data_IF_073668537034
#
_entry.id   IF_073668537034
#
_cell.length_a   1.000
_cell.length_b   1.000
_cell.length_c   1.000
_cell.angle_alpha   90.00
_cell.angle_beta   90.00
_cell.angle_gamma   90.00
#
_symmetry.space_group_name_H-M   'P 1'
#
loop_
_entity.id
_entity.type
_entity.pdbx_description
1 polymer ?
#
# COMPACT_ATOMS: atom_id res chain seq x y z
N UNK A 1 -11.99 -7.60 -11.70
CA UNK A 1 -12.56 -7.25 -12.95
C UNK A 1 -13.11 -6.02 -12.23
N UNK A 2 -12.53 -4.66 -13.29
CA UNK A 2 -13.44 -3.02 -12.51
C UNK A 2 -14.97 -3.55 -13.33
N UNK A 3 -15.86 -2.69 -12.76
CA UNK A 3 -17.30 -2.04 -13.28
C UNK A 3 -17.56 -1.63 -14.69
N UNK A 4 -16.35 -1.68 -14.99
CA UNK A 4 -15.98 -1.09 -17.08
C UNK A 4 -15.69 -2.44 -17.32
N UNK A 5 -15.38 -3.42 -17.13
CA UNK A 5 -15.20 -4.61 -17.52
C UNK A 5 -13.55 -5.34 -17.98
N UNK A 6 -12.75 -3.78 -17.55
CA UNK A 6 -11.50 -4.04 -17.65
C UNK A 6 -10.84 -4.87 -16.68
N UNK A 7 -9.55 -5.60 -16.83
CA UNK A 7 -9.01 -6.55 -15.88
C UNK A 7 -7.82 -5.54 -15.55
N UNK A 8 -7.58 -4.96 -14.51
CA UNK A 8 -6.51 -4.69 -13.85
C UNK A 8 -5.67 -5.36 -13.04
N UNK A 9 -4.50 -5.46 -12.87
CA UNK A 9 -3.69 -5.32 -11.75
C UNK A 9 -2.65 -4.80 -11.54
N UNK A 10 -2.26 -4.62 -10.00
CA UNK A 10 -1.42 -3.51 -9.26
C UNK A 10 -0.92 -4.29 -8.57
N UNK A 11 0.65 -4.08 -8.85
CA UNK A 11 1.73 -4.34 -8.17
C UNK A 11 3.12 -3.76 -7.94
N UNK A 12 3.98 -4.09 -7.35
CA UNK A 12 5.35 -3.63 -7.36
C UNK A 12 5.66 -3.26 -6.31
N UNK A 13 7.02 -3.18 -5.81
CA UNK A 13 8.36 -2.61 -4.90
C UNK A 13 9.24 -1.37 -5.35
N UNK A 14 9.67 -0.78 -4.04
CA UNK A 14 10.26 0.32 -4.69
C UNK A 14 11.53 0.44 -3.61
N UNK A 15 12.72 0.09 -4.66
CA UNK A 15 13.79 0.46 -3.22
C UNK A 15 14.30 1.88 -3.69
N UNK A 16 14.10 3.03 -2.40
CA UNK A 16 14.32 4.34 -2.01
C UNK A 16 13.64 4.77 -3.31
N UNK A 17 13.18 6.45 -3.28
CA UNK A 17 12.40 6.97 -3.76
C UNK A 17 14.01 8.17 -3.77
N UNK A 18 13.68 8.14 -5.35
CA UNK A 18 14.38 9.25 -5.93
C UNK A 18 14.02 10.70 -6.45
N UNK A 19 14.42 11.58 -6.24
CA UNK A 19 13.90 12.96 -6.39
C UNK A 19 13.83 13.09 -7.92
N UNK A 20 14.44 12.19 -8.96
CA UNK A 20 14.71 12.59 -10.08
C UNK A 20 14.34 11.02 -10.47
N UNK A 21 13.87 10.82 -12.23
CA UNK A 21 14.13 9.64 -12.90
C UNK A 21 14.83 8.72 -13.27
N UNK A 22 16.28 9.49 -12.45
CA UNK A 22 18.00 8.97 -12.90
C UNK A 22 18.20 7.57 -11.74
N UNK A 23 17.23 6.96 -11.40
CA UNK A 23 17.61 5.76 -10.24
C UNK A 23 18.04 4.95 -11.30
N UNK A 24 18.12 4.61 -12.57
CA UNK A 24 18.86 3.77 -13.48
C UNK A 24 20.42 3.82 -13.22
N UNK A 25 20.99 5.57 -13.37
CA UNK A 25 22.06 5.67 -12.83
C UNK A 25 22.93 5.57 -12.07
N UNK A 26 22.21 5.43 -10.73
CA UNK A 26 22.82 5.46 -9.13
C UNK A 26 22.94 3.94 -8.90
N UNK A 27 23.29 2.99 -9.86
CA UNK A 27 23.70 1.27 -9.44
C UNK A 27 22.18 0.41 -8.71
N UNK A 28 21.12 1.54 -9.63
CA UNK A 28 20.00 0.67 -9.35
C UNK A 28 19.56 -0.64 -10.70
N UNK A 29 20.15 -0.04 -11.80
CA UNK A 29 20.39 -0.96 -12.50
C UNK A 29 20.10 -2.29 -12.55
N UNK A 30 21.45 -2.27 -11.57
CA UNK A 30 22.09 -3.28 -11.18
C UNK A 30 21.20 -4.36 -10.05
N UNK A 31 20.82 -3.78 -9.44
CA UNK A 31 19.19 -4.63 -8.45
C UNK A 31 18.33 -4.74 -9.66
N UNK A 32 17.91 -3.77 -10.06
CA UNK A 32 16.36 -4.63 -11.16
C UNK A 32 17.27 -5.72 -12.04
N UNK A 33 18.21 -5.32 -12.51
CA UNK A 33 18.86 -6.63 -13.30
C UNK A 33 18.94 -8.26 -12.42
N UNK A 34 19.09 -7.76 -11.03
CA UNK A 34 19.38 -9.16 -9.99
C UNK A 34 18.12 -9.21 -9.46
N UNK A 35 16.97 -8.41 -9.38
CA UNK A 35 15.60 -8.76 -8.92
C UNK A 35 14.80 -9.43 -10.19
N UNK A 36 14.51 -8.80 -11.10
CA UNK A 36 13.74 -9.37 -12.63
C UNK A 36 14.20 -10.45 -13.33
N UNK A 37 15.65 -10.52 -12.97
CA UNK A 37 16.18 -11.65 -14.44
C UNK A 37 16.41 -10.82 -15.62
N UNK A 38 16.22 -9.77 -15.76
CA UNK A 38 16.33 -9.15 -16.72
C UNK A 38 17.49 -8.11 -17.66
N UNK A 39 17.87 -8.49 -18.85
CA UNK A 39 18.94 -7.75 -19.02
C UNK A 39 19.08 -5.79 -19.24
N UNK A 40 20.22 -5.18 -18.86
CA UNK A 40 20.15 -4.14 -19.04
C UNK A 40 19.77 -3.88 -20.19
N UNK A 41 19.95 -3.75 -20.79
CA UNK A 41 19.54 -3.15 -22.53
C UNK A 41 17.73 -3.90 -22.51
N UNK A 42 17.14 -5.02 -22.18
CA UNK A 42 15.88 -4.62 -21.82
C UNK A 42 15.70 -3.55 -20.84
N UNK A 43 15.78 -2.83 -19.51
CA UNK A 43 15.55 -2.25 -18.88
C UNK A 43 15.16 -1.07 -18.86
N UNK A 44 16.75 -0.56 -19.55
CA UNK A 44 17.32 0.48 -20.38
C UNK A 44 15.95 1.14 -21.54
N UNK A 45 15.70 -0.36 -22.17
CA UNK A 45 14.45 -0.10 -23.09
C UNK A 45 12.99 0.40 -23.00
N UNK A 46 12.70 0.39 -22.12
CA UNK A 46 11.45 0.81 -20.91
C UNK A 46 11.20 2.04 -20.68
N UNK A 47 10.35 2.58 -20.87
CA UNK A 47 9.70 4.24 -21.25
C UNK A 47 9.72 4.86 -19.73
N UNK A 48 9.74 3.84 -18.59
CA UNK A 48 9.45 4.04 -17.41
C UNK A 48 10.05 3.10 -16.63
N UNK A 49 10.48 3.55 -14.94
CA UNK A 49 10.49 2.12 -13.64
C UNK A 49 10.20 1.23 -14.22
N UNK A 50 10.44 -0.23 -13.91
CA UNK A 50 9.68 -1.19 -13.76
C UNK A 50 9.72 -1.53 -12.41
N UNK A 51 10.01 -0.33 -11.35
CA UNK A 51 9.84 -0.68 -9.92
C UNK A 51 9.02 0.49 -9.67
N UNK A 52 8.02 0.50 -8.33
CA UNK A 52 7.18 1.15 -8.49
C UNK A 52 5.70 0.44 -7.78
N UNK A 53 4.43 1.77 -8.28
CA UNK A 53 3.53 1.45 -8.14
C UNK A 53 2.73 1.32 -9.51
N UNK A 54 3.21 0.18 -9.97
CA UNK A 54 2.69 0.04 -11.21
C UNK A 54 1.18 -0.60 -10.99
N UNK A 55 1.01 -0.46 -12.77
CA UNK A 55 -0.68 -1.22 -12.54
C UNK A 55 -0.40 -2.10 -14.33
N UNK A 56 -1.03 -2.52 -14.53
CA UNK A 56 -1.01 -3.28 -16.09
C UNK A 56 -2.50 -3.79 -16.39
N UNK A 57 -3.34 -3.35 -17.24
CA UNK A 57 -4.29 -4.32 -18.00
C UNK A 57 -4.21 -5.13 -18.47
N UNK A 58 -4.73 -6.16 -18.56
CA UNK A 58 -4.92 -7.80 -19.62
C UNK A 58 -6.13 -7.76 -20.16
N UNK A 59 -6.27 -8.75 -21.18
CA UNK A 59 -7.08 -9.13 -21.85
C UNK A 59 -8.01 -9.45 -21.12
N UNK A 60 -8.91 -10.37 -21.88
CA UNK A 60 -9.97 -11.43 -21.29
C UNK A 60 -9.35 -12.51 -20.64
N UNK A 61 -8.15 -13.14 -21.67
CA UNK A 61 -7.61 -14.24 -20.99
C UNK A 61 -7.11 -13.85 -19.99
N UNK A 62 -6.84 -13.56 -18.91
CA UNK A 62 -5.95 -12.83 -18.34
C UNK A 62 -4.41 -13.04 -17.96
N UNK A 63 -4.23 -13.03 -18.74
CA UNK A 63 -2.63 -13.76 -19.59
C UNK A 63 -1.87 -12.89 -20.39
N UNK A 64 -3.13 -11.88 -21.20
CA UNK A 64 -2.35 -11.39 -22.15
C UNK A 64 -2.02 -9.79 -21.80
N UNK A 65 -0.53 -9.19 -21.55
CA UNK A 65 -0.57 -7.58 -21.37
C UNK A 65 -1.76 -7.12 -23.01
N UNK A 66 -2.78 -5.63 -22.59
CA UNK A 66 -3.25 -5.42 -23.21
C UNK A 66 -2.78 -4.02 -23.18
N UNK A 67 -2.44 -3.21 -22.37
CA UNK A 67 -2.02 -1.71 -22.21
C UNK A 67 -0.15 -2.64 -21.56
N UNK A 68 0.67 -1.39 -22.45
CA UNK A 68 1.95 -1.48 -21.49
C UNK A 68 1.57 -1.28 -19.64
N UNK A 69 2.42 -1.61 -19.12
CA UNK A 69 2.26 -0.97 -17.44
C UNK A 69 2.85 0.23 -17.82
N UNK A 70 1.98 0.80 -16.13
CA UNK A 70 2.27 2.20 -16.07
C UNK A 70 2.33 2.78 -14.52
N UNK A 71 3.21 3.58 -14.11
CA UNK A 71 2.81 4.03 -12.47
C UNK A 71 1.21 4.36 -12.41
N UNK A 72 0.69 4.57 -11.48
CA UNK A 72 -0.89 5.00 -10.92
C UNK A 72 -0.67 6.17 -10.06
N UNK A 73 0.65 6.35 -9.23
CA UNK A 73 0.87 7.13 -8.39
C UNK A 73 2.41 7.34 -8.84
N UNK A 74 3.27 8.89 -8.50
CA UNK A 74 4.62 9.20 -9.26
C UNK A 74 5.58 8.11 -8.61
N UNK A 75 6.54 7.64 -8.82
CA UNK A 75 8.11 7.62 -8.82
C UNK A 75 8.92 8.92 -7.94
N UNK A 76 8.63 9.47 -8.60
CA UNK A 76 9.39 10.83 -8.16
C UNK A 76 8.03 11.72 -7.70
N UNK A 77 8.53 11.87 -6.01
CA UNK A 77 7.43 12.04 -5.23
C UNK A 77 7.90 13.82 -5.00
N UNK A 78 8.83 13.66 -4.88
CA UNK A 78 9.13 15.77 -4.84
C UNK A 78 8.12 16.23 -5.14
N UNK A 79 7.40 17.55 -4.29
CA UNK A 79 6.39 18.69 -5.11
C UNK A 79 5.10 17.62 -5.02
N UNK A 80 4.62 16.60 -4.88
CA UNK A 80 3.66 15.57 -4.85
C UNK A 80 3.03 15.11 -3.56
N UNK A 81 1.38 15.31 -3.52
CA UNK A 81 1.25 14.51 -2.05
C UNK A 81 1.78 13.13 -1.47
N UNK A 82 2.43 12.52 -2.17
CA UNK A 82 3.34 11.65 -1.75
C UNK A 82 4.29 12.00 -1.06
N UNK A 83 5.10 13.23 -1.15
CA UNK A 83 6.41 13.35 -0.73
C UNK A 83 6.76 12.77 0.99
N UNK A 84 5.92 13.01 1.31
CA UNK A 84 5.78 12.30 3.33
C UNK A 84 6.12 10.98 3.26
N UNK A 85 4.91 10.29 2.37
CA UNK A 85 4.56 8.87 2.17
C UNK A 85 4.70 8.06 0.90
N UNK A 86 5.78 8.19 0.24
CA UNK A 86 6.23 7.68 -0.60
C UNK A 86 5.75 5.81 -0.84
N UNK A 87 5.69 5.70 -1.70
CA UNK A 87 4.93 3.80 -2.21
C UNK A 87 6.66 3.10 -1.73
N UNK A 88 6.00 2.22 -1.29
CA UNK A 88 6.92 1.40 -0.96
C UNK A 88 6.50 -0.20 -2.15
N UNK A 89 5.68 -0.76 -1.55
CA UNK A 89 4.78 -1.97 -1.85
C UNK A 89 3.28 -2.24 -1.33
N UNK A 90 2.96 -3.60 -1.52
CA UNK A 90 1.73 -4.15 -1.10
C UNK A 90 0.45 -3.18 -1.50
N UNK A 91 0.59 -3.09 -3.03
CA UNK A 91 -0.38 -2.72 -3.61
C UNK A 91 -2.17 -3.54 -3.67
N UNK A 92 -3.03 -2.42 -3.20
CA UNK A 92 -4.40 -2.96 -3.08
C UNK A 92 -5.30 -2.03 -3.53
N UNK A 93 -6.36 -2.25 -4.58
CA UNK A 93 -7.50 -1.58 -5.22
C UNK A 93 -8.48 -1.69 -4.63
N UNK A 94 -9.47 -0.84 -3.88
CA UNK A 94 -11.13 -0.98 -3.77
C UNK A 94 -11.97 0.51 -4.80
N UNK A 95 -12.86 0.11 -4.77
CA UNK A 95 -13.77 0.96 -5.19
C UNK A 95 -15.08 1.41 -3.82
N UNK A 96 -15.10 2.53 -3.50
CA UNK A 96 -16.03 2.93 -2.40
C UNK A 96 -17.02 3.94 -2.63
N UNK A 97 -17.82 3.34 -3.01
CA UNK A 97 -19.20 4.77 -4.20
C UNK A 97 -18.65 5.00 -5.26
N UNK A 98 -18.35 6.23 -5.29
CA UNK A 98 -17.87 6.53 -7.05
C UNK A 98 -16.51 6.51 -6.79
N UNK A 99 -15.70 6.54 -6.15
CA UNK A 99 -14.20 6.66 -5.79
C UNK A 99 -13.16 5.25 -5.78
N UNK A 100 -12.12 5.29 -6.18
CA UNK A 100 -11.00 4.79 -6.30
C UNK A 100 -9.98 4.43 -4.74
N UNK A 101 -9.61 3.44 -3.87
CA UNK A 101 -8.50 3.95 -3.08
C UNK A 101 -7.96 3.02 -2.85
N UNK A 102 -6.56 3.83 -3.71
CA UNK A 102 -5.15 3.01 -3.84
C UNK A 102 -4.75 2.98 -2.22
N UNK A 103 -4.34 1.37 -1.64
CA UNK A 103 -3.92 1.21 -0.30
C UNK A 103 -2.68 0.49 -0.57
N UNK A 104 -1.32 0.74 -0.15
CA UNK A 104 -0.30 0.56 0.52
C UNK A 104 0.58 0.67 1.14
N UNK A 105 1.70 -0.14 1.56
CA UNK A 105 2.54 0.48 2.65
C UNK A 105 3.50 1.17 2.11
N UNK A 106 4.07 2.56 2.78
CA UNK A 106 4.72 3.71 2.72
C UNK A 106 6.31 3.60 3.09
N UNK A 107 7.31 4.09 2.74
CA UNK A 107 8.79 4.02 2.48
C UNK A 107 8.87 4.39 4.58
N UNK A 108 7.95 4.73 5.05
CA UNK A 108 8.15 5.00 6.90
C UNK A 108 8.33 3.73 7.29
N UNK A 109 8.26 2.30 6.46
CA UNK A 109 7.99 1.08 6.47
C UNK A 109 6.99 0.52 8.19
N UNK A 110 6.21 1.56 8.67
CA UNK A 110 5.29 1.05 9.84
C UNK A 110 3.94 1.45 9.30
N UNK A 111 3.42 2.03 8.32
CA UNK A 111 2.26 2.57 8.08
C UNK A 111 1.48 1.80 6.24
N UNK A 112 0.17 2.06 7.01
CA UNK A 112 -0.22 1.36 6.01
C UNK A 112 -1.21 2.74 5.46
N UNK A 113 -0.88 3.01 3.97
CA UNK A 113 -1.76 4.69 3.56
C UNK A 113 -2.77 4.29 2.53
N UNK A 114 -3.08 5.29 2.37
CA UNK A 114 -4.47 5.07 1.17
C UNK A 114 -3.72 7.04 -0.08
N UNK A 115 -4.20 6.49 -1.13
CA UNK A 115 -4.36 7.21 -2.47
C UNK A 115 -5.57 7.25 -2.38
N UNK A 116 -6.46 8.50 -3.10
CA UNK A 116 -7.71 8.50 -3.89
C UNK A 116 -7.53 9.25 -5.07
N UNK A 117 -8.89 8.71 -5.65
CA UNK A 117 -8.85 8.83 -7.26
C UNK A 117 -10.76 8.86 -7.54
N UNK A 118 -11.04 9.55 -8.74
CA UNK A 118 -12.42 9.39 -9.28
C UNK A 118 -12.21 8.41 -10.29
N UNK A 119 -10.79 8.31 -10.77
CA UNK A 119 -10.56 7.13 -11.49
C UNK A 119 -9.55 6.03 -11.14
N UNK A 120 -9.99 4.91 -12.18
CA UNK A 120 -9.16 3.59 -11.56
C UNK A 120 -7.77 3.47 -11.65
N UNK A 121 -7.74 4.23 -12.47
CA UNK A 121 -6.08 4.51 -12.86
C UNK A 121 -5.48 5.61 -13.30
N UNK A 122 -5.85 6.24 -12.58
CA UNK A 122 -4.33 7.35 -12.75
C UNK A 122 -5.44 8.91 -11.46
N UNK A 123 -5.03 10.12 -11.41
CA UNK A 123 -5.46 11.41 -10.54
C UNK A 123 -5.32 10.98 -9.01
N UNK A 124 -4.71 9.94 -8.54
CA UNK A 124 -4.60 9.90 -7.17
C UNK A 124 -3.88 10.51 -6.61
N UNK A 125 -4.01 11.18 -5.41
CA UNK A 125 -4.14 11.77 -4.02
C UNK A 125 -3.76 11.57 -2.89
N UNK A 126 -2.80 11.49 -2.41
CA UNK A 126 -2.07 11.04 -0.98
C UNK A 126 -3.33 11.78 -0.37
N UNK A 127 -4.41 10.55 0.30
CA UNK A 127 -5.48 10.40 1.40
C UNK A 127 -5.38 10.73 3.01
N UNK A 128 -3.80 10.05 3.18
CA UNK A 128 -3.93 9.78 4.41
C UNK A 128 -2.96 8.22 5.07
N UNK A 129 -2.68 8.03 6.51
CA UNK A 129 -2.29 6.71 6.83
C UNK A 129 -3.89 6.10 7.55
N UNK A 130 -4.33 4.66 7.34
CA UNK A 130 -5.27 3.88 7.66
C UNK A 130 -5.09 3.43 9.13
N UNK A 131 -3.65 2.76 9.08
CA UNK A 131 -3.23 2.50 10.68
C UNK A 131 -1.84 2.42 10.43
N UNK A 132 -0.87 2.77 11.19
CA UNK A 132 0.42 2.45 11.90
C UNK A 132 0.89 1.62 12.74
N UNK A 133 1.92 1.02 12.48
CA UNK A 133 2.40 0.05 13.34
C UNK A 133 3.03 0.49 14.55
N UNK A 134 2.90 -0.08 16.00
CA UNK A 134 3.06 0.89 17.16
C UNK A 134 2.61 2.41 17.58
N UNK A 135 1.29 2.40 17.03
CA UNK A 135 0.27 3.78 16.41
C UNK A 135 1.14 5.06 16.27
N UNK A 136 2.27 5.21 15.46
CA UNK A 136 2.65 6.03 15.05
C UNK A 136 1.63 7.33 14.60
N UNK A 137 1.82 8.58 14.85
CA UNK A 137 1.02 9.26 14.29
C UNK A 137 -0.76 9.17 15.13
N UNK A 138 -1.43 8.09 15.25
CA UNK A 138 -2.37 7.75 16.30
C UNK A 138 -2.21 9.30 17.63
N UNK A 139 -3.10 9.85 17.29
CA UNK A 139 -3.34 10.54 18.52
C UNK A 139 -2.25 11.41 18.53
N UNK A 140 -1.14 11.75 17.31
CA UNK A 140 -0.11 12.46 17.54
C UNK A 140 1.42 12.14 18.58
N UNK A 141 1.30 10.92 18.53
CA UNK A 141 1.97 9.57 18.86
C UNK A 141 3.42 9.93 18.10
N UNK A 142 4.52 10.16 18.43
CA UNK A 142 6.11 10.09 17.94
C UNK A 142 6.25 8.68 17.71
N UNK A 143 7.47 8.40 16.61
CA UNK A 143 8.23 7.46 16.81
C UNK A 143 8.57 6.82 17.72
N UNK A 144 9.35 7.86 18.25
CA UNK A 144 10.08 7.64 19.87
C UNK A 144 9.14 6.76 20.62
N UNK A 145 7.46 7.38 20.67
CA UNK A 145 6.93 6.89 21.66
C UNK A 145 5.83 5.87 21.02
N UNK A 146 5.91 5.10 20.09
CA UNK A 146 5.84 3.79 19.86
C UNK A 146 5.22 2.75 20.55
N UNK A 147 3.97 2.18 20.56
CA UNK A 147 3.44 0.86 21.14
C UNK A 147 4.21 -0.41 21.28
N UNK A 148 4.56 -0.84 19.96
CA UNK A 148 4.83 -1.88 19.75
C UNK A 148 6.17 -1.75 18.28
N UNK A 149 6.49 -2.57 18.29
CA UNK A 149 7.81 -2.68 16.97
C UNK A 149 6.59 -2.35 15.74
N UNK A 150 7.47 -1.42 15.41
CA UNK A 150 7.19 -1.05 13.62
C UNK A 150 8.28 -1.86 12.79
N UNK A 151 7.37 -1.73 11.38
CA UNK A 151 7.98 -2.70 10.80
C UNK A 151 7.51 -2.34 9.45
N UNK A 152 7.50 -3.56 8.28
CA UNK A 152 6.73 -4.25 7.42
C UNK A 152 5.13 -3.97 7.69
N UNK A 153 4.28 -3.23 6.69
CA UNK A 153 2.53 -3.53 6.91
C UNK A 153 2.44 -3.61 6.07
N UNK A 154 1.51 -4.91 5.50
CA UNK A 154 0.88 -5.08 3.68
C UNK A 154 -0.85 -4.88 4.93
N UNK A 155 -1.44 -4.51 3.59
CA UNK A 155 -2.74 -4.64 3.82
C UNK A 155 -3.97 -4.14 2.59
N UNK A 156 -5.11 -4.08 3.37
CA UNK A 156 -6.12 -4.12 2.31
C UNK A 156 -7.31 -3.06 3.22
N UNK A 157 -8.33 -2.12 2.58
CA UNK A 157 -9.90 -2.44 3.32
C UNK A 157 -10.65 -3.29 2.60
N UNK A 158 -11.65 -3.73 3.37
CA UNK A 158 -12.61 -4.69 3.06
C UNK A 158 -14.10 -4.48 3.66
N UNK A 159 -15.80 -4.65 2.84
CA UNK A 159 -16.52 -4.07 3.70
C UNK A 159 -17.48 -5.51 3.85
N UNK A 160 -17.42 -5.71 4.99
CA UNK A 160 -18.01 -6.70 5.52
C UNK A 160 -19.23 -6.27 6.29
N UNK A 161 -20.81 -7.13 5.94
CA UNK A 161 -22.00 -6.40 6.30
C UNK A 161 -22.50 -4.89 6.28
N UNK A 162 -21.36 -4.34 5.70
CA UNK A 162 -21.95 -2.75 5.37
C UNK A 162 -21.13 -1.88 6.03
N UNK A 163 -20.01 -2.92 7.14
CA UNK A 163 -19.30 -2.35 7.95
C UNK A 163 -18.06 -2.17 6.88
N UNK A 164 -16.60 -1.32 7.43
CA UNK A 164 -15.40 -1.18 6.37
C UNK A 164 -14.55 -1.52 7.34
N UNK A 165 -13.84 -1.84 7.51
CA UNK A 165 -12.56 -2.89 7.77
C UNK A 165 -11.35 -2.42 7.29
N UNK A 166 -10.13 -1.76 7.86
CA UNK A 166 -8.86 -2.55 7.12
C UNK A 166 -8.45 -3.87 7.67
N UNK A 167 -7.76 -4.77 6.72
CA UNK A 167 -6.86 -6.28 7.28
C UNK A 167 -5.30 -5.57 7.16
N UNK A 168 -4.32 -5.99 8.22
CA UNK A 168 -3.44 -5.40 8.31
C UNK A 168 -2.29 -6.38 8.68
N UNK A 169 -1.20 -6.70 8.28
CA UNK A 169 -0.33 -6.99 9.64
C UNK A 169 0.48 -6.48 10.92
N UNK A 170 0.70 -6.94 12.20
CA UNK A 170 2.03 -5.98 12.67
C UNK A 170 2.70 -7.44 12.95
N UNK A 171 4.19 -7.08 13.85
CA UNK A 171 4.93 -7.97 14.17
C UNK A 171 5.25 -8.31 16.12
N UNK A 172 5.04 -9.58 15.62
CA UNK A 172 4.81 -9.89 17.35
C UNK A 172 6.43 -10.50 17.63
N UNK A 173 6.55 -11.07 19.23
CA UNK A 173 7.97 -11.66 19.17
C UNK A 173 8.64 -11.18 19.09
N UNK A 174 9.32 -9.67 18.99
CA UNK A 174 9.97 -9.18 18.80
C UNK A 174 11.38 -9.29 17.30
N UNK A 175 9.93 -9.61 16.61
CA UNK A 175 10.96 -10.85 15.06
C UNK A 175 9.67 -10.12 14.20
N UNK A 176 11.09 -9.64 12.85
CA UNK A 176 10.56 -9.29 11.51
C UNK A 176 10.02 -10.38 11.21
N UNK A 177 9.79 -11.58 11.60
CA UNK A 177 9.09 -12.62 10.68
C UNK A 177 8.44 -13.02 11.20
N UNK A 178 8.07 -12.50 12.41
CA UNK A 178 6.40 -13.44 13.53
C UNK A 178 5.82 -12.02 13.23
N UNK A 179 4.82 -12.72 12.28
CA UNK A 179 3.46 -11.75 11.88
C UNK A 179 2.60 -11.86 12.29
N UNK A 180 1.04 -11.04 12.44
CA UNK A 180 -0.38 -11.51 13.33
C UNK A 180 -0.86 -10.37 12.44
N UNK A 181 -1.51 -11.20 11.90
CA UNK A 181 -3.30 -10.42 11.25
C UNK A 181 -4.08 -9.69 12.17
N UNK A 182 -4.35 -8.63 11.83
CA UNK A 182 -5.30 -7.94 12.22
C UNK A 182 -6.24 -7.36 11.41
N UNK A 183 -7.25 -6.43 12.18
CA UNK A 183 -8.42 -5.82 12.04
C UNK A 183 -9.24 -4.90 12.60
N UNK A 184 -9.40 -3.90 12.41
CA UNK A 184 -9.77 -2.85 12.55
C UNK A 184 -10.89 -2.46 11.73
N UNK A 185 -12.30 -1.85 12.35
CA UNK A 185 -13.07 -0.76 11.89
C UNK A 185 -12.56 0.44 11.52
N UNK A 186 -13.32 0.52 10.35
CA UNK A 186 -12.60 2.30 9.91
C UNK A 186 -13.88 2.76 9.41
N UNK A 187 -14.25 3.84 9.17
CA UNK A 187 -14.98 4.71 8.66
C UNK A 187 -14.48 5.66 7.68
N UNK A 188 -15.62 5.90 6.60
CA UNK A 188 -15.32 6.24 5.16
C UNK A 188 -16.46 7.53 5.45
N UNK A 189 -15.88 8.95 5.51
CA UNK A 189 -16.38 10.25 5.91
C UNK A 189 -17.15 10.51 4.27
N UNK A 190 -17.94 10.94 4.22
CA UNK A 190 -18.79 11.67 3.22
C UNK A 190 -17.90 12.37 2.02
N UNK A 191 -16.86 13.44 2.35
CA UNK A 191 -15.70 13.45 1.71
C UNK A 191 -14.83 12.51 1.13
N UNK A 192 -14.47 10.83 1.44
CA UNK A 192 -14.42 9.94 1.51
C UNK A 192 -12.99 10.09 2.22
N UNK A 193 -12.24 10.27 3.40
CA UNK A 193 -11.43 10.78 4.14
C UNK A 193 -11.47 9.42 4.66
N UNK A 194 -10.98 9.45 5.39
CA UNK A 194 -10.03 7.87 6.32
C UNK A 194 -9.37 8.43 7.41
N UNK A 195 -10.30 8.41 8.59
CA UNK A 195 -9.25 8.70 10.12
C UNK A 195 -8.50 7.71 10.23
N UNK A 196 -6.80 8.24 10.83
CA UNK A 196 -6.24 6.87 11.19
C UNK A 196 -6.73 6.06 12.72
N UNK A 197 -6.74 4.65 12.28
CA UNK A 197 -7.48 3.76 13.77
C UNK A 197 -6.22 3.18 14.20
N UNK A 198 -6.45 3.19 15.69
CA UNK A 198 -5.70 2.34 16.72
C UNK A 198 -5.38 0.92 16.38
N UNK A 199 -4.07 0.88 16.77
CA UNK A 199 -3.62 -0.92 16.83
C UNK A 199 -4.44 -1.63 17.77
N UNK A 200 -5.30 -2.62 17.68
CA UNK A 200 -5.96 -3.33 18.96
C UNK A 200 -5.82 -5.13 18.54
N UNK A 201 -6.26 -5.67 19.69
CA UNK A 201 -6.48 -6.95 19.52
C UNK A 201 -8.14 -7.40 19.31
N UNK A 202 -9.21 -6.44 18.73
CA UNK A 202 -10.70 -6.62 18.79
C UNK A 202 -10.86 -7.65 17.68
N UNK A 203 -10.24 -7.56 16.62
CA UNK A 203 -10.46 -7.70 15.47
C UNK A 203 -12.16 -7.34 14.58
N UNK A 204 -12.97 -8.46 13.62
CA UNK A 204 -13.95 -8.06 13.68
C UNK A 204 -14.97 -7.70 15.20
N UNK A 205 -14.78 -7.97 15.74
CA UNK A 205 -15.26 -8.54 17.65
C UNK A 205 -15.52 -6.83 17.70
N UNK A 206 -16.46 -6.58 18.59
CA UNK A 206 -16.85 -5.34 19.34
C UNK A 206 -15.93 -4.87 20.64
N UNK A 207 -15.08 -5.78 20.71
CA UNK A 207 -14.09 -5.32 22.05
C UNK A 207 -12.98 -6.40 21.84
N UNK A 208 -11.86 -6.55 23.13
CA UNK A 208 -10.98 -7.45 23.12
C UNK A 208 -11.83 -9.01 23.01
N UNK A 209 -11.18 -9.97 22.60
CA UNK A 209 -11.49 -10.78 22.94
C UNK A 209 -10.99 -11.76 24.03
N UNK A 210 -12.10 -12.26 25.45
CA UNK A 210 -11.85 -12.22 26.37
C UNK A 210 -10.99 -13.29 26.49
N UNK A 211 -10.06 -13.32 27.10
CA UNK A 211 -8.90 -14.07 27.78
C UNK A 211 -8.37 -15.81 28.11
N UNK A 212 -9.76 -16.37 27.26
CA UNK A 212 -9.60 -18.10 27.49
C UNK A 212 -9.57 -18.55 26.48
N UNK A 213 -8.14 -18.38 26.48
CA UNK A 213 -7.79 -19.30 25.14
C UNK A 213 -6.12 -18.81 25.31
N UNK A 214 -5.44 -20.54 24.95
CA UNK A 214 -3.99 -19.70 24.56
C UNK A 214 -3.99 -19.59 22.88
N UNK A 215 -4.12 -18.41 22.67
CA UNK A 215 -3.33 -18.36 20.85
C UNK A 215 -1.58 -19.02 21.11
N UNK A 216 -1.38 -19.51 19.87
CA UNK A 216 -0.48 -19.76 19.79
C UNK A 216 1.00 -19.06 19.34
#
# INVERSE_FOLDING_TARGET
>A
MNDDGTIRIFYGTQYGYEEEPDFLTNGRLDDEVSMFGRTKEEILGYKDSIMGPIMVVLEDDMLTVKEEPRHIIPYAVKGTSFEEHPFFEGSSMRKVGDKYYFVYSSWQNHELCYAVSDYPDHGFTFGGTIVSNGDVGYKGRSFENKLNMTGTTHGSIECIDGQWYVFYHRLTHKSDYSRQACAEKIYIAADGHIDQVEVTSCGLNDGPLAAKGSYP
#
